data_IF_999421652583
#
_entry.id   IF_999421652583
#
_cell.length_a   1.000
_cell.length_b   1.000
_cell.length_c   1.000
_cell.angle_alpha   90.00
_cell.angle_beta   90.00
_cell.angle_gamma   90.00
#
_symmetry.space_group_name_H-M   'P 1'
#
loop_
_entity.id
_entity.type
_entity.pdbx_description
1 polymer ?
#
# COMPACT_ATOMS: atom_id res chain seq x y z
N UNK A 1 5.53 -11.47 10.05
CA UNK A 1 5.07 -12.82 9.21
C UNK A 1 5.81 -14.13 10.55
N UNK A 2 5.16 -15.05 10.84
CA UNK A 2 5.13 -15.88 11.58
C UNK A 2 7.12 -16.03 11.77
N UNK A 3 7.69 -16.17 12.69
CA UNK A 3 9.37 -16.42 12.75
C UNK A 3 10.00 -17.73 12.55
N UNK A 4 8.58 -19.05 12.71
CA UNK A 4 9.39 -20.16 12.32
C UNK A 4 8.83 -20.40 11.03
N UNK A 5 8.39 -19.64 9.95
CA UNK A 5 7.68 -19.78 8.61
C UNK A 5 8.93 -20.80 7.79
N UNK A 6 8.36 -21.77 6.95
CA UNK A 6 9.58 -22.02 6.16
C UNK A 6 10.19 -21.36 5.28
N UNK A 7 9.45 -20.03 4.91
CA UNK A 7 9.43 -19.13 3.64
C UNK A 7 11.38 -18.70 4.16
N UNK A 8 11.19 -18.50 5.29
CA UNK A 8 12.57 -17.56 6.26
C UNK A 8 14.15 -18.33 6.22
N UNK A 9 13.72 -19.51 5.96
CA UNK A 9 14.90 -20.14 5.73
C UNK A 9 15.51 -21.43 4.04
N UNK A 10 14.68 -20.56 3.41
CA UNK A 10 14.82 -20.99 1.71
C UNK A 10 16.49 -19.99 1.36
N UNK A 11 17.31 -21.00 0.56
CA UNK A 11 18.62 -20.12 0.63
C UNK A 11 18.71 -19.23 -0.28
N UNK A 12 17.38 -18.98 -1.38
CA UNK A 12 17.24 -18.65 -2.49
C UNK A 12 15.49 -17.59 -2.62
N UNK A 13 15.61 -17.31 -1.12
CA UNK A 13 14.44 -16.31 -1.11
C UNK A 13 14.64 -15.25 0.00
N UNK A 14 14.52 -13.63 -0.73
CA UNK A 14 14.51 -12.70 0.32
C UNK A 14 13.10 -11.96 0.74
N UNK A 15 13.05 -12.58 2.05
CA UNK A 15 11.76 -11.96 2.18
C UNK A 15 11.49 -10.15 2.53
N UNK A 16 10.82 -8.98 2.21
CA UNK A 16 10.75 -8.06 3.06
C UNK A 16 9.50 -8.09 4.34
N UNK A 17 9.58 -7.38 4.87
CA UNK A 17 8.48 -7.22 5.63
C UNK A 17 7.11 -5.93 5.43
N UNK A 18 6.70 -6.51 3.74
CA UNK A 18 5.80 -5.55 3.44
C UNK A 18 5.76 -4.16 3.12
N UNK A 19 7.56 -4.35 2.91
CA UNK A 19 8.34 -2.65 2.21
C UNK A 19 8.43 -2.38 1.35
N UNK A 20 8.01 -3.20 -0.12
CA UNK A 20 7.87 -2.87 -1.30
C UNK A 20 7.10 -1.68 -1.52
N UNK A 21 6.26 -1.03 -0.94
CA UNK A 21 5.57 0.28 -0.96
C UNK A 21 6.14 1.34 -0.40
N UNK A 22 7.12 0.89 0.79
CA UNK A 22 7.63 2.06 1.82
C UNK A 22 8.46 3.13 1.88
N UNK A 23 7.42 3.70 0.24
CA UNK A 23 8.74 4.57 -0.23
C UNK A 23 7.67 6.12 0.25
N UNK A 24 8.99 7.28 0.76
CA UNK A 24 8.44 8.97 0.63
C UNK A 24 7.88 9.01 -0.42
N UNK A 25 7.73 8.93 -1.61
CA UNK A 25 7.17 9.16 -2.74
C UNK A 25 5.59 8.51 -2.48
N UNK A 26 5.47 7.01 -2.73
CA UNK A 26 4.68 6.34 -2.41
C UNK A 26 3.42 6.51 -1.49
N UNK A 27 4.14 7.07 0.23
CA UNK A 27 3.36 7.79 1.02
C UNK A 27 2.73 8.94 0.14
N UNK A 28 3.55 10.05 0.08
CA UNK A 28 2.60 11.49 -0.59
C UNK A 28 1.43 11.69 -1.44
N UNK A 29 1.72 10.37 -2.98
CA UNK A 29 0.93 10.00 -3.56
C UNK A 29 -0.35 9.23 -3.08
N UNK A 30 -0.11 8.33 -2.09
CA UNK A 30 -0.92 7.48 -1.51
C UNK A 30 -1.84 8.33 -0.33
N UNK A 31 -1.13 9.83 0.24
CA UNK A 31 -2.03 10.82 0.84
C UNK A 31 -3.08 11.58 -0.28
N UNK A 32 -2.24 11.76 -1.58
CA UNK A 32 -3.19 12.54 -2.15
C UNK A 32 -4.43 11.42 -2.77
N UNK A 33 -4.07 10.66 -3.57
CA UNK A 33 -5.14 9.77 -3.46
C UNK A 33 -6.11 9.69 -2.91
N UNK A 34 -6.26 10.00 -1.49
CA UNK A 34 -6.95 9.28 -0.23
C UNK A 34 -7.39 11.15 0.13
N UNK A 35 -7.25 11.82 -0.05
CA UNK A 35 -7.73 13.03 -0.18
C UNK A 35 -8.64 13.49 -1.41
N UNK A 36 -8.10 13.34 -2.27
CA UNK A 36 -9.03 13.20 -3.74
C UNK A 36 -10.53 12.47 -3.36
N UNK A 37 -10.69 11.12 -3.04
CA UNK A 37 -11.35 10.66 -2.77
C UNK A 37 -12.41 10.87 -2.06
N UNK A 38 -12.10 11.28 -0.32
CA UNK A 38 -12.84 12.51 0.34
C UNK A 38 -13.69 13.61 -0.06
N UNK A 39 -12.42 14.17 -1.17
CA UNK A 39 -13.01 15.74 -1.60
C UNK A 39 -14.03 15.01 -2.70
N UNK A 40 -14.06 14.30 -3.94
CA UNK A 40 -15.05 13.96 -4.40
C UNK A 40 -16.16 13.40 -3.86
N UNK A 41 -15.73 12.30 -2.82
CA UNK A 41 -17.09 11.98 -2.12
C UNK A 41 -18.31 13.30 -1.51
N UNK A 42 -17.78 14.34 -0.75
CA UNK A 42 -18.25 15.32 -0.30
C UNK A 42 -18.80 16.43 -1.43
N UNK A 43 -18.11 16.39 -2.58
CA UNK A 43 -18.99 17.28 -3.66
C UNK A 43 -20.00 16.49 -4.61
N UNK A 44 -20.30 15.08 -3.90
CA UNK A 44 -21.15 13.96 -4.49
C UNK A 44 -20.89 13.82 -6.33
N UNK A 45 -19.65 13.46 -6.27
CA UNK A 45 -19.03 13.09 -7.74
C UNK A 45 -18.81 11.40 -7.40
N UNK A 46 -18.80 10.30 -8.38
CA UNK A 46 -18.33 9.36 -8.49
C UNK A 46 -16.10 9.32 -7.88
N UNK A 47 -16.05 8.11 -7.90
CA UNK A 47 -15.02 8.18 -6.99
C UNK A 47 -13.43 7.70 -8.53
N UNK A 48 -12.49 7.81 -8.17
CA UNK A 48 -11.74 8.06 -9.30
C UNK A 48 -11.51 6.38 -9.48
N UNK A 49 -11.09 5.50 -7.96
CA UNK A 49 -10.90 4.09 -8.37
C UNK A 49 -11.76 3.29 -7.04
N UNK A 50 -13.32 3.05 -8.36
CA UNK A 50 -13.90 2.44 -7.59
C UNK A 50 -13.62 0.74 -7.28
N UNK A 51 -14.37 -0.19 -6.50
CA UNK A 51 -14.17 -1.65 -6.47
C UNK A 51 -14.59 -2.08 -7.47
#
# INVERSE_FOLDING_TARGET
VPSDWPLLQLPNVTLTPHIAGASVRTVTYAAEQAAEEVRRYLAGLPPVNPC
#
